data_IF_083649196902
#
_entry.id   IF_083649196902
#
_cell.length_a   1.000
_cell.length_b   1.000
_cell.length_c   1.000
_cell.angle_alpha   90.00
_cell.angle_beta   90.00
_cell.angle_gamma   90.00
#
_symmetry.space_group_name_H-M   'P 1'
#
loop_
_entity.id
_entity.type
_entity.pdbx_description
1 polymer ?
#
# COMPACT_ATOMS: atom_id res chain seq x y z
N UNK A 1 -16.34 -9.82 18.88
CA UNK A 1 -16.32 -10.83 18.06
C UNK A 1 -14.64 -11.04 17.41
N UNK A 2 -14.26 -11.92 17.64
CA UNK A 2 -12.33 -11.10 17.42
C UNK A 2 -12.24 -11.90 16.18
N UNK A 3 -11.67 -10.52 14.84
CA UNK A 3 -11.82 -11.24 13.99
C UNK A 3 -10.39 -11.68 13.39
N UNK A 4 -10.19 -12.80 13.22
CA UNK A 4 -9.00 -13.37 12.67
C UNK A 4 -8.36 -12.49 11.11
N UNK A 5 -7.34 -12.06 11.47
CA UNK A 5 -6.85 -11.11 10.15
C UNK A 5 -5.94 -12.24 9.52
N UNK A 6 -6.02 -12.11 8.30
CA UNK A 6 -5.48 -12.59 7.23
C UNK A 6 -4.15 -12.32 6.66
N UNK A 7 -3.37 -12.31 7.66
CA UNK A 7 -1.87 -11.68 7.89
C UNK A 7 -0.67 -12.13 8.80
N UNK A 8 0.12 -12.25 8.55
CA UNK A 8 0.98 -12.33 9.68
C UNK A 8 2.29 -11.23 9.61
N UNK A 9 2.46 -10.31 10.21
CA UNK A 9 3.32 -9.08 9.94
C UNK A 9 3.99 -8.86 11.58
N UNK A 10 4.60 -8.07 11.69
CA UNK A 10 5.45 -7.89 12.62
C UNK A 10 5.00 -6.92 13.72
N UNK A 11 4.54 -5.78 13.41
CA UNK A 11 3.51 -4.67 14.13
C UNK A 11 2.49 -4.32 12.86
N UNK A 12 0.99 -4.25 13.61
CA UNK A 12 0.35 -3.59 12.71
C UNK A 12 -0.26 -2.06 12.55
N UNK A 13 0.22 -1.83 13.88
CA UNK A 13 0.05 -0.45 14.59
C UNK A 13 1.32 0.22 13.45
N UNK A 14 2.28 0.26 12.88
CA UNK A 14 2.94 1.16 11.50
C UNK A 14 2.23 0.94 10.47
N UNK A 15 0.89 0.70 10.45
CA UNK A 15 0.31 1.20 9.36
C UNK A 15 -0.20 2.39 8.67
N UNK A 16 -0.55 3.21 9.24
CA UNK A 16 -0.05 4.64 9.18
C UNK A 16 1.10 5.37 8.45
N UNK A 17 1.84 5.16 9.37
CA UNK A 17 3.07 5.40 9.04
C UNK A 17 3.79 4.89 7.95
N UNK A 18 3.45 3.41 7.37
CA UNK A 18 3.79 2.75 6.18
C UNK A 18 3.13 3.56 5.22
N UNK A 19 1.37 3.67 5.41
CA UNK A 19 1.29 4.43 4.48
C UNK A 19 1.90 5.59 3.86
N UNK A 20 2.01 6.56 4.83
CA UNK A 20 2.90 7.84 4.59
C UNK A 20 4.03 7.41 3.37
N UNK A 21 5.18 6.80 4.27
CA UNK A 21 6.26 6.03 3.20
C UNK A 21 5.54 5.55 1.84
N UNK A 22 4.77 4.99 1.74
CA UNK A 22 4.29 4.51 0.52
C UNK A 22 3.91 5.51 -0.87
N UNK A 23 2.98 6.55 0.27
CA UNK A 23 2.77 7.52 -1.09
C UNK A 23 4.04 8.50 -1.06
N UNK A 24 5.07 8.47 -0.67
CA UNK A 24 6.23 9.43 -0.82
C UNK A 24 6.81 8.89 -1.84
N UNK A 25 6.98 7.43 -2.17
CA UNK A 25 7.74 6.52 -2.96
C UNK A 25 6.82 6.91 -4.01
N UNK A 26 5.40 6.80 -4.33
CA UNK A 26 5.19 7.29 -5.11
C UNK A 26 5.56 7.73 -6.19
N UNK A 27 5.66 9.00 -5.62
CA UNK A 27 6.01 10.58 -6.50
C UNK A 27 7.48 9.82 -7.42
N UNK A 28 8.79 9.02 -7.00
CA UNK A 28 9.81 8.81 -7.38
C UNK A 28 9.35 7.23 -8.33
N UNK A 29 8.36 6.66 -8.70
CA UNK A 29 8.08 5.83 -9.32
C UNK A 29 6.87 6.07 -10.28
N UNK A 30 7.37 6.57 -11.40
CA UNK A 30 6.04 7.45 -12.47
C UNK A 30 5.90 6.32 -13.11
N UNK A 31 6.90 5.31 -13.58
CA UNK A 31 6.53 4.04 -14.60
C UNK A 31 5.18 3.72 -14.06
N UNK A 32 5.78 2.91 -12.45
CA UNK A 32 4.45 2.21 -11.78
C UNK A 32 3.18 2.66 -11.73
N UNK A 33 3.33 3.95 -11.47
CA UNK A 33 1.93 4.73 -11.64
C UNK A 33 1.14 4.72 -12.82
N UNK A 34 1.69 4.87 -13.26
CA UNK A 34 1.26 4.78 -15.00
C UNK A 34 0.73 3.41 -15.34
N UNK A 35 1.54 2.84 -14.93
CA UNK A 35 0.52 1.21 -15.28
C UNK A 35 -0.06 0.77 -14.41
N UNK A 36 -0.40 2.15 -13.05
CA UNK A 36 -1.93 1.48 -12.36
C UNK A 36 -2.94 2.48 -12.87
N UNK A 37 -2.83 3.40 -13.09
CA UNK A 37 -3.25 4.70 -13.82
C UNK A 37 -4.27 3.51 -15.07
N UNK A 38 -3.25 3.29 -16.21
CA UNK A 38 -4.04 2.17 -17.53
C UNK A 38 -4.42 1.24 -17.27
N UNK A 39 -4.27 0.45 -16.23
CA UNK A 39 -5.02 -0.70 -15.94
C UNK A 39 -6.15 -0.67 -14.82
N UNK A 40 -6.43 0.32 -14.28
CA UNK A 40 -7.35 0.65 -13.24
C UNK A 40 -8.49 -0.06 -12.93
N UNK A 41 -9.12 0.15 -14.27
CA UNK A 41 -10.68 -0.43 -14.96
C UNK A 41 -10.73 -1.41 -15.57
N UNK A 42 -9.22 -2.15 -16.24
CA UNK A 42 -9.86 -3.51 -17.06
C UNK A 42 -9.84 -4.68 -15.61
#
# INVERSE_FOLDING_TARGET
>A
MTKISDYKVADISLADWGRKEINIAQSEMPGLMALRNEYAGK
#
